data_IF_314024953310
#
_entry.id   IF_314024953310
#
_cell.length_a   1.000
_cell.length_b   1.000
_cell.length_c   1.000
_cell.angle_alpha   90.00
_cell.angle_beta   90.00
_cell.angle_gamma   90.00
#
_symmetry.space_group_name_H-M   'P 1'
#
loop_
_entity.id
_entity.type
_entity.pdbx_description
1 polymer ?
#
# COMPACT_ATOMS: atom_id res chain seq x y z
N UNK A 1 10.67 11.23 11.10
CA UNK A 1 9.80 12.14 9.46
C UNK A 1 9.41 11.46 8.75
N UNK A 2 8.46 11.06 7.89
CA UNK A 2 8.13 9.83 6.97
C UNK A 2 7.11 11.15 5.88
N UNK A 3 7.16 11.17 4.79
CA UNK A 3 6.05 11.66 3.33
C UNK A 3 5.76 10.73 2.68
N UNK A 4 4.92 11.19 2.18
CA UNK A 4 3.82 10.15 1.18
C UNK A 4 4.95 9.87 0.07
N UNK A 5 5.50 8.63 -0.29
CA UNK A 5 5.96 8.07 -2.06
C UNK A 5 5.10 8.47 -3.10
N UNK A 6 3.56 8.78 -2.95
CA UNK A 6 2.67 8.92 -4.02
C UNK A 6 3.04 10.33 -4.77
N UNK A 7 3.57 10.22 -6.07
CA UNK A 7 3.80 11.29 -7.24
C UNK A 7 2.25 12.83 -6.42
N UNK A 8 3.12 13.73 -6.36
CA UNK A 8 1.75 14.95 -5.76
C UNK A 8 1.32 14.80 -4.38
N UNK A 9 1.56 14.10 -3.67
CA UNK A 9 1.15 13.70 -2.20
C UNK A 9 2.23 14.84 -1.38
N UNK A 10 1.34 16.23 -0.88
CA UNK A 10 2.06 16.55 -0.04
C UNK A 10 1.98 16.13 1.63
N UNK A 11 1.57 15.18 1.96
CA UNK A 11 1.24 14.16 2.89
C UNK A 11 2.65 13.88 3.89
N UNK A 12 2.67 14.50 5.16
CA UNK A 12 3.65 13.82 5.98
C UNK A 12 3.27 13.43 7.76
N UNK A 13 4.00 12.63 7.54
CA UNK A 13 3.86 12.21 9.76
C UNK A 13 3.95 12.73 10.20
N UNK A 14 3.47 13.35 11.59
CA UNK A 14 3.52 14.49 12.51
C UNK A 14 3.62 13.32 13.24
N UNK A 15 4.38 12.49 14.14
CA UNK A 15 4.43 11.80 15.41
C UNK A 15 5.79 11.53 15.86
N UNK A 16 5.34 11.76 17.52
CA UNK A 16 6.92 11.59 18.33
C UNK A 16 8.13 9.94 17.97
N UNK A 17 7.36 9.27 17.98
CA UNK A 17 8.04 7.90 17.08
C UNK A 17 7.52 7.59 15.83
N UNK A 18 8.87 6.62 15.74
CA UNK A 18 9.32 5.84 14.86
C UNK A 18 7.87 4.63 14.47
N UNK A 19 7.58 3.79 15.11
CA UNK A 19 6.11 3.13 15.36
C UNK A 19 4.94 4.15 14.83
N UNK A 20 4.62 5.08 15.38
CA UNK A 20 3.66 6.08 15.43
C UNK A 20 3.83 6.87 13.84
N UNK A 21 4.83 6.97 13.53
CA UNK A 21 5.18 7.58 12.39
C UNK A 21 4.59 6.52 10.99
N UNK A 22 5.42 5.50 11.24
CA UNK A 22 4.40 4.47 10.35
C UNK A 22 2.92 3.78 10.16
N UNK A 23 2.61 4.08 11.51
CA UNK A 23 1.03 3.41 11.88
C UNK A 23 0.54 4.87 11.39
N UNK A 24 0.46 6.01 11.32
CA UNK A 24 0.19 7.12 10.53
C UNK A 24 0.16 7.04 9.15
N UNK A 25 1.68 6.83 8.60
CA UNK A 25 1.79 6.74 7.17
C UNK A 25 0.73 5.81 6.34
N UNK A 26 0.64 4.26 7.27
CA UNK A 26 -0.30 3.03 6.44
C UNK A 26 -1.42 3.62 6.20
N UNK A 27 -2.02 4.60 7.73
CA UNK A 27 -3.28 4.89 7.10
C UNK A 27 -3.64 5.82 6.13
N UNK A 28 -2.83 6.94 6.07
CA UNK A 28 -2.95 7.77 5.17
C UNK A 28 -2.67 6.98 3.84
N UNK A 29 -1.93 5.97 3.73
CA UNK A 29 -2.00 5.45 2.46
C UNK A 29 -3.26 4.68 1.68
N UNK A 30 -3.95 3.96 3.04
CA UNK A 30 -5.27 3.38 2.78
C UNK A 30 -6.48 4.29 2.56
N UNK A 31 -6.38 6.02 2.78
CA UNK A 31 -7.42 6.74 3.36
C UNK A 31 -7.57 7.33 2.01
N UNK A 32 -5.93 8.29 1.49
CA UNK A 32 -6.17 8.76 0.47
C UNK A 32 -5.55 8.32 -1.07
N UNK A 33 -5.11 6.32 -1.42
CA UNK A 33 -4.31 6.32 -2.15
C UNK A 33 -5.08 4.71 -2.48
N UNK A 34 -6.12 4.45 -1.69
CA UNK A 34 -6.68 2.98 -1.93
C UNK A 34 -8.24 3.31 -2.46
N UNK A 35 -8.64 2.66 -3.64
CA UNK A 35 -9.64 2.57 -3.92
C UNK A 35 -10.31 0.92 -3.13
N UNK A 36 -11.51 1.36 -2.97
CA UNK A 36 -12.73 0.49 -2.83
C UNK A 36 -13.66 -0.15 -3.50
N UNK A 37 -12.87 -1.11 -4.48
CA UNK A 37 -13.76 -1.81 -5.54
C UNK A 37 -14.65 -2.88 -5.00
N UNK A 38 -15.78 -2.82 -5.61
CA UNK A 38 -17.07 -3.87 -5.22
C UNK A 38 -16.85 -5.28 -6.19
N UNK A 39 -16.02 -6.06 -5.24
CA UNK A 39 -15.62 -7.19 -5.80
C UNK A 39 -15.43 -8.32 -4.64
N UNK A 40 -16.60 -9.68 -4.80
CA UNK A 40 -16.38 -10.51 -4.05
C UNK A 40 -15.04 -11.29 -4.21
N UNK A 41 -14.17 -10.78 -3.54
CA UNK A 41 -12.70 -11.55 -2.82
C UNK A 41 -12.76 -12.12 -1.82
N UNK A 42 -12.56 -14.01 -1.99
CA UNK A 42 -12.52 -14.35 -0.96
C UNK A 42 -11.46 -13.85 -0.09
N UNK A 43 -11.54 -14.55 1.37
CA UNK A 43 -10.67 -14.21 2.48
C UNK A 43 -9.42 -14.65 2.31
N UNK A 44 -8.09 -13.95 2.76
CA UNK A 44 -6.88 -14.70 2.33
C UNK A 44 -6.22 -13.99 0.91
N UNK A 45 -7.29 -13.82 0.23
CA UNK A 45 -7.20 -13.21 -1.53
C UNK A 45 -7.20 -11.79 -1.30
N UNK A 46 -6.22 -10.88 -2.15
CA UNK A 46 -6.05 -10.07 -2.83
C UNK A 46 -5.74 -9.15 -3.98
N UNK A 47 -6.29 -8.19 -4.53
CA UNK A 47 -6.29 -7.67 -5.62
C UNK A 47 -5.09 -6.52 -5.81
N UNK A 48 -4.12 -6.11 -6.72
CA UNK A 48 -3.21 -5.57 -6.38
C UNK A 48 -2.70 -4.88 -8.19
N UNK A 49 -2.83 -3.55 -7.97
CA UNK A 49 -2.16 -3.10 -8.88
C UNK A 49 -1.03 -1.86 -8.89
N UNK A 50 0.26 -2.64 -9.80
CA UNK A 50 1.06 -1.78 -9.68
C UNK A 50 1.51 -0.50 -10.84
N UNK A 51 1.96 0.80 -10.34
CA UNK A 51 1.45 1.63 -10.98
C UNK A 51 2.02 1.66 -12.68
N UNK A 52 2.97 0.99 -12.85
CA UNK A 52 4.12 0.45 -13.76
C UNK A 52 3.06 -0.19 -14.84
N UNK A 53 2.45 -1.64 -14.41
CA UNK A 53 1.08 -2.32 -15.04
C UNK A 53 -0.28 -2.07 -14.96
N UNK A 54 -0.28 -2.51 -16.55
CA UNK A 54 -1.65 -1.90 -16.73
C UNK A 54 -3.18 -2.86 -16.69
N UNK A 55 -2.10 -4.03 -15.62
CA UNK A 55 -3.24 -5.18 -15.17
C UNK A 55 -3.26 -5.78 -13.72
N UNK A 56 -4.25 -5.76 -13.34
CA UNK A 56 -4.92 -6.32 -12.14
C UNK A 56 -4.39 -7.81 -11.62
N UNK A 57 -3.56 -7.75 -10.80
CA UNK A 57 -2.93 -9.12 -10.00
C UNK A 57 -4.11 -9.96 -8.47
N UNK A 58 -4.48 -10.78 -8.99
CA UNK A 58 -4.89 -11.46 -8.14
C UNK A 58 -4.35 -12.57 -7.31
N UNK A 59 -4.27 -12.38 -6.41
CA UNK A 59 -2.77 -13.79 -5.40
C UNK A 59 -4.00 -13.61 -3.92
N UNK A 60 -3.34 -14.63 -3.16
CA UNK A 60 -3.44 -15.03 -1.73
C UNK A 60 -2.30 -13.80 -1.26
N UNK A 61 -2.33 -13.13 0.34
CA UNK A 61 -1.59 -12.21 0.81
C UNK A 61 -0.33 -12.13 0.97
N UNK A 62 -0.08 -13.85 1.25
CA UNK A 62 1.20 -13.76 1.55
C UNK A 62 2.01 -13.95 0.31
N UNK A 63 1.49 -14.00 -0.88
CA UNK A 63 2.10 -14.17 -1.96
C UNK A 63 2.22 -11.99 -2.42
N UNK A 64 0.99 -11.96 -2.32
CA UNK A 64 1.37 -9.89 -2.28
C UNK A 64 2.82 -9.74 -1.11
N UNK A 65 2.96 -9.96 -0.08
CA UNK A 65 3.50 -9.34 0.65
C UNK A 65 5.15 -9.99 -0.21
N UNK A 66 5.06 -11.16 -0.90
CA UNK A 66 6.20 -11.34 -1.51
C UNK A 66 6.77 -10.42 -2.79
N UNK A 67 5.89 -10.43 -3.74
CA UNK A 67 6.13 -9.70 -4.70
C UNK A 67 6.26 -7.98 -4.17
N UNK A 68 5.67 -7.40 -3.18
CA UNK A 68 5.75 -6.24 -2.63
C UNK A 68 7.19 -5.84 -2.15
N UNK A 69 7.92 -6.85 -1.56
CA UNK A 69 9.40 -7.27 -0.74
C UNK A 69 10.73 -7.01 -1.79
N UNK A 70 10.15 -8.09 -2.86
CA UNK A 70 10.73 -8.29 -4.34
C UNK A 70 11.03 -7.29 -4.92
N UNK A 71 9.92 -6.65 -5.03
CA UNK A 71 10.25 -4.64 -5.94
C UNK A 71 10.75 -3.63 -5.36
N UNK A 72 10.65 -4.11 -3.75
CA UNK A 72 11.63 -2.64 -3.21
C UNK A 72 12.75 -3.38 -2.65
N UNK A 73 13.37 -4.13 -2.82
CA UNK A 73 14.90 -4.56 -2.96
C UNK A 73 15.34 -4.25 -4.36
N UNK A 74 15.18 -3.58 -4.78
CA UNK A 74 15.90 -2.99 -5.83
C UNK A 74 15.83 -1.51 -5.83
#
# INVERSE_FOLDING_TARGET
MKRCSHPGCSWRAIAPADDAVWGQYARHLVAEHSTTVDADIPSGIVQLKFEADEDWITVPVEEARALQAERHSD
#
